data_IF_278850518556
#
_entry.id   IF_278850518556
#
_cell.length_a   1.000
_cell.length_b   1.000
_cell.length_c   1.000
_cell.angle_alpha   90.00
_cell.angle_beta   90.00
_cell.angle_gamma   90.00
#
_symmetry.space_group_name_H-M   'P 1'
#
loop_
_entity.id
_entity.type
_entity.pdbx_description
1 polymer ?
#
# COMPACT_ATOMS: atom_id res chain seq x y z
N UNK A 1 -4.05 10.18 5.84
CA UNK A 1 -4.22 9.17 4.41
C UNK A 1 -3.54 7.58 5.14
N UNK A 2 -4.42 6.72 4.86
CA UNK A 2 -3.83 5.39 5.72
C UNK A 2 -3.05 4.70 4.39
N UNK A 3 -2.07 4.09 4.85
CA UNK A 3 -1.30 3.20 3.43
C UNK A 3 -1.08 1.66 3.77
N UNK A 4 -1.26 0.94 2.79
CA UNK A 4 -0.98 -0.23 3.22
C UNK A 4 -0.15 -0.73 2.05
N UNK A 5 0.09 -1.54 2.50
CA UNK A 5 1.57 -2.17 1.63
C UNK A 5 1.09 -3.62 1.71
N UNK A 6 1.12 -4.15 0.33
CA UNK A 6 0.87 -5.91 0.10
C UNK A 6 2.49 -6.22 -0.54
N UNK A 7 2.69 -7.43 0.27
CA UNK A 7 4.30 -8.00 -0.35
C UNK A 7 3.61 -8.72 -1.48
N UNK A 8 3.63 -9.20 -2.74
CA UNK A 8 3.46 -10.08 -3.73
C UNK A 8 4.40 -10.97 -4.22
N UNK A 9 4.40 -12.29 -4.58
CA UNK A 9 5.79 -12.90 -5.26
C UNK A 9 6.29 -12.79 -6.43
N UNK A 10 5.05 -12.30 -7.30
CA UNK A 10 4.91 -11.88 -8.66
C UNK A 10 3.93 -11.18 -9.28
N UNK A 11 4.34 -10.74 -10.42
CA UNK A 11 3.42 -10.02 -11.02
C UNK A 11 2.01 -10.52 -11.76
N UNK A 12 1.25 -11.07 -11.16
CA UNK A 12 0.73 -11.68 -11.81
C UNK A 12 -0.73 -10.95 -11.25
N UNK A 13 -1.81 -11.60 -12.41
CA UNK A 13 -3.09 -11.12 -11.30
C UNK A 13 -3.87 -11.63 -10.35
N UNK A 14 -3.51 -12.90 -10.47
CA UNK A 14 -3.42 -13.65 -9.08
C UNK A 14 -3.79 -13.42 -7.87
N UNK A 15 -2.06 -12.59 -8.13
CA UNK A 15 -1.60 -12.05 -6.85
C UNK A 15 -2.04 -10.56 -6.21
N UNK A 16 -2.59 -9.81 -7.52
CA UNK A 16 -2.93 -8.69 -7.93
C UNK A 16 -4.40 -8.71 -6.99
N UNK A 17 -5.27 -9.76 -7.22
CA UNK A 17 -6.80 -10.07 -6.75
C UNK A 17 -6.76 -10.30 -4.52
N UNK A 18 -5.24 -10.78 -4.91
CA UNK A 18 -5.17 -11.21 -3.72
C UNK A 18 -4.87 -10.06 -2.79
N UNK A 19 -4.38 -9.66 -3.07
CA UNK A 19 -3.70 -8.16 -2.60
C UNK A 19 -5.26 -6.93 -2.25
N UNK A 20 -6.27 -7.16 -3.23
CA UNK A 20 -7.63 -6.39 -3.15
C UNK A 20 -7.77 -6.94 -1.89
N UNK A 21 -8.08 -8.54 -1.80
CA UNK A 21 -9.05 -9.57 -0.79
C UNK A 21 -8.38 -9.13 0.33
N UNK A 22 -6.90 -8.99 0.74
CA UNK A 22 -6.52 -8.62 1.80
C UNK A 22 -6.89 -7.45 2.33
N UNK A 23 -6.78 -6.48 1.52
CA UNK A 23 -7.18 -4.86 1.81
C UNK A 23 -8.76 -5.23 2.70
N UNK A 24 -9.49 -5.43 1.55
CA UNK A 24 -10.49 -5.53 1.78
C UNK A 24 -11.22 -6.56 3.05
N UNK A 25 -10.59 -7.28 3.56
CA UNK A 25 -10.43 -8.14 5.32
C UNK A 25 -10.34 -6.81 6.27
N UNK A 26 -9.02 -6.18 5.68
CA UNK A 26 -8.73 -5.55 7.07
C UNK A 26 -9.73 -4.23 7.10
N UNK A 27 -10.10 -3.84 6.11
CA UNK A 27 -11.51 -2.83 5.94
C UNK A 27 -12.51 -3.47 6.02
N UNK A 28 -13.15 -4.63 6.10
CA UNK A 28 -14.20 -4.85 6.41
C UNK A 28 -14.28 -5.07 8.27
N UNK A 29 -12.86 -5.37 9.03
CA UNK A 29 -12.93 -5.49 10.40
C UNK A 29 -13.12 -4.27 11.07
N UNK A 30 -12.63 -3.17 10.65
CA UNK A 30 -13.53 -1.33 10.89
C UNK A 30 -15.07 -1.57 10.02
N UNK A 31 -15.79 -2.24 9.82
CA UNK A 31 -16.85 -2.31 9.17
C UNK A 31 -17.24 -1.12 7.71
N UNK A 32 -16.26 -1.06 7.10
CA UNK A 32 -15.63 -0.45 6.06
C UNK A 32 -16.01 -1.50 4.82
N UNK A 33 -16.45 -0.40 3.93
CA UNK A 33 -15.93 -1.55 2.09
C UNK A 33 -15.81 -0.13 1.33
N UNK A 34 -15.24 -0.95 0.15
CA UNK A 34 -14.41 0.10 -1.00
C UNK A 34 -15.42 -0.28 -1.42
N UNK A 35 -15.75 1.28 -2.21
CA UNK A 35 -16.89 1.40 -3.39
C UNK A 35 -16.36 2.09 -4.90
N UNK A 36 -14.83 2.83 -4.34
CA UNK A 36 -14.29 3.01 -5.84
C UNK A 36 -12.86 2.32 -5.45
N UNK A 37 -12.11 2.17 -7.25
CA UNK A 37 -10.38 2.01 -6.86
C UNK A 37 -10.53 3.22 -8.11
N UNK A 38 -9.03 4.13 -7.38
CA UNK A 38 -8.59 4.80 -8.57
C UNK A 38 -7.04 4.30 -8.80
N UNK A 39 -6.49 3.80 -9.89
CA UNK A 39 -5.49 3.16 -10.32
C UNK A 39 -4.96 3.45 -11.49
N UNK A 40 -4.11 3.44 -11.68
CA UNK A 40 -3.20 3.25 -12.94
C UNK A 40 -3.40 2.70 -13.69
N UNK A 41 -3.21 2.98 -15.54
CA UNK A 41 -3.44 2.26 -16.69
C UNK A 41 -2.38 1.41 -16.51
N UNK A 42 -1.71 0.51 -15.81
CA UNK A 42 -1.02 -0.19 -15.92
C UNK A 42 -1.69 -1.62 -15.89
N UNK A 43 -1.39 -2.63 -14.74
CA UNK A 43 -1.86 -3.92 -13.98
C UNK A 43 -3.18 -3.85 -13.79
N UNK A 44 -3.94 -2.76 -13.20
CA UNK A 44 -4.97 -2.59 -12.68
C UNK A 44 -5.81 -2.70 -14.14
N UNK A 45 -5.43 -2.62 -15.77
CA UNK A 45 -6.45 -2.17 -16.48
C UNK A 45 -6.65 -3.45 -17.06
N UNK A 46 -6.24 -4.47 -16.70
CA UNK A 46 -6.50 -6.11 -16.94
C UNK A 46 -8.00 -6.39 -16.94
N UNK A 47 -8.68 -6.86 -17.78
CA UNK A 47 -9.95 -7.30 -17.64
C UNK A 47 -10.19 -8.64 -16.48
N UNK A 48 -9.34 -9.43 -15.93
CA UNK A 48 -9.65 -10.16 -14.70
C UNK A 48 -9.99 -9.21 -13.34
N UNK A 49 -8.82 -8.06 -12.96
CA UNK A 49 -8.99 -7.05 -12.30
C UNK A 49 -10.57 -6.49 -12.09
N UNK A 50 -10.46 -5.87 -13.36
CA UNK A 50 -11.87 -5.10 -13.94
C UNK A 50 -13.25 -5.78 -13.55
N UNK A 51 -13.08 -7.14 -13.98
CA UNK A 51 -14.60 -8.12 -14.01
C UNK A 51 -14.72 -8.21 -12.26
N UNK A 52 -13.13 -8.50 -11.72
CA UNK A 52 -13.24 -8.91 -9.97
C UNK A 52 -14.18 -7.09 -9.07
N UNK A 53 -13.74 -6.17 -10.18
CA UNK A 53 -14.55 -5.16 -9.46
C UNK A 53 -16.11 -5.16 -9.95
N UNK A 54 -16.41 -5.46 -11.03
CA UNK A 54 -17.64 -5.26 -11.36
C UNK A 54 -18.73 -6.26 -10.95
N UNK A 55 -17.91 -7.42 -10.09
CA UNK A 55 -19.00 -8.74 -9.99
C UNK A 55 -19.28 -8.09 -7.85
N UNK A 56 -18.41 -7.26 -7.90
CA UNK A 56 -18.78 -6.70 -6.48
C UNK A 56 -19.08 -5.35 -6.02
N UNK A 57 -20.02 -4.74 -7.48
CA UNK A 57 -20.49 -3.10 -7.89
C UNK A 57 -19.15 -2.41 -6.90
N UNK A 58 -18.04 -2.49 -7.39
CA UNK A 58 -16.73 -1.44 -6.89
C UNK A 58 -16.49 -0.48 -8.40
N UNK A 59 -16.62 0.86 -8.08
CA UNK A 59 -16.19 1.45 -9.26
C UNK A 59 -14.99 1.46 -9.71
N UNK A 60 -14.44 1.35 -10.41
CA UNK A 60 -13.18 1.49 -11.26
C UNK A 60 -12.79 2.66 -12.40
N UNK A 61 -11.88 3.35 -11.64
CA UNK A 61 -11.74 4.64 -12.47
C UNK A 61 -10.18 4.19 -12.94
N UNK A 62 -9.43 5.36 -13.88
CA UNK A 62 -8.53 5.53 -14.11
C UNK A 62 -7.39 6.59 -14.28
N UNK A 63 -5.88 6.99 -13.62
CA UNK A 63 -5.41 8.29 -14.41
C UNK A 63 -5.55 8.20 -15.97
N UNK A 64 -5.49 9.42 -16.17
CA UNK A 64 -5.41 9.66 -17.95
C UNK A 64 -4.51 9.56 -18.35
N UNK A 65 -3.83 9.13 -19.50
CA UNK A 65 -2.64 8.69 -20.16
C UNK A 65 -1.64 9.36 -20.29
N UNK A 66 -1.59 10.65 -19.93
CA UNK A 66 -0.80 11.78 -19.64
C UNK A 66 -0.76 12.25 -18.50
N UNK A 67 -1.77 11.77 -17.34
CA UNK A 67 -1.94 12.52 -16.20
C UNK A 67 -0.97 11.79 -14.83
N UNK A 68 0.31 12.01 -14.93
CA UNK A 68 0.69 11.37 -14.11
C UNK A 68 0.67 11.92 -12.70
N UNK A 69 0.58 13.36 -12.92
CA UNK A 69 0.51 14.20 -11.28
C UNK A 69 -0.56 13.99 -10.79
N UNK A 70 -2.13 13.00 -11.52
CA UNK A 70 -3.11 12.79 -11.12
C UNK A 70 -2.54 11.30 -9.59
N UNK A 71 -1.39 10.91 -9.88
CA UNK A 71 -0.88 9.96 -8.97
C UNK A 71 0.26 10.07 -7.95
N UNK A 72 0.74 11.33 -8.69
CA UNK A 72 1.31 12.48 -7.58
C UNK A 72 1.80 12.03 -5.95
N UNK A 73 0.61 12.02 -5.62
CA UNK A 73 0.45 11.84 -4.21
C UNK A 73 0.58 10.37 -3.78
N UNK A 74 0.52 9.08 -4.76
CA UNK A 74 0.69 7.82 -4.25
C UNK A 74 2.46 7.91 -4.38
N UNK A 75 2.66 7.81 -5.61
CA UNK A 75 4.08 8.04 -6.06
C UNK A 75 5.49 8.77 -5.34
N UNK A 76 4.51 10.00 -4.53
CA UNK A 76 5.34 10.43 -3.42
C UNK A 76 5.73 9.86 -2.26
N UNK A 77 4.51 8.76 -1.64
CA UNK A 77 4.66 7.51 -0.74
C UNK A 77 5.19 6.81 -0.70
N UNK A 78 5.58 6.10 -2.08
CA UNK A 78 5.87 5.10 -2.72
C UNK A 78 7.30 5.40 -3.11
N UNK A 79 7.95 7.04 -3.02
CA UNK A 79 9.05 7.19 -2.94
C UNK A 79 9.24 7.62 -1.15
N UNK A 80 8.87 7.69 -0.48
CA UNK A 80 9.34 7.79 0.87
C UNK A 80 9.30 6.49 1.55
N UNK A 81 8.65 5.77 1.17
CA UNK A 81 8.25 4.53 1.86
C UNK A 81 10.04 3.27 0.99
N UNK A 82 10.51 3.54 -0.45
CA UNK A 82 11.18 3.46 -0.34
C UNK A 82 12.44 3.86 -0.29
N UNK A 83 12.52 4.94 0.07
CA UNK A 83 13.88 5.93 0.58
C UNK A 83 14.15 5.18 2.23
N UNK A 84 12.74 5.25 2.95
CA UNK A 84 12.87 4.93 4.30
C UNK A 84 13.20 3.45 4.45
N UNK A 85 12.59 2.10 3.82
CA UNK A 85 13.01 1.16 3.78
C UNK A 85 14.44 0.84 3.67
N UNK A 86 15.20 1.62 2.39
CA UNK A 86 16.62 1.69 2.01
C UNK A 86 17.23 1.71 3.38
N UNK A 87 16.86 3.21 3.65
CA UNK A 87 18.07 3.28 5.40
C UNK A 87 17.70 2.67 6.25
N UNK A 88 16.95 1.69 6.42
CA UNK A 88 16.50 0.85 7.91
C UNK A 88 17.31 -0.25 7.06
N UNK A 89 17.37 -0.79 6.07
CA UNK A 89 18.25 -1.68 5.71
C UNK A 89 19.62 -1.82 5.31
N UNK A 90 20.16 -0.85 5.27
CA UNK A 90 21.67 -0.02 5.53
C UNK A 90 21.95 -0.10 6.23
N UNK A 91 21.10 0.64 7.41
CA UNK A 91 21.41 0.84 9.24
C UNK A 91 21.59 -0.47 9.70
N UNK A 92 20.90 -1.72 9.08
CA UNK A 92 21.08 -2.70 9.73
C UNK A 92 21.90 -3.26 9.24
N UNK A 93 22.74 -4.16 8.02
CA UNK A 93 23.46 -4.22 7.46
C UNK A 93 25.16 -3.38 8.23
N UNK A 94 24.89 -2.40 8.09
CA UNK A 94 25.78 -1.76 8.98
C UNK A 94 26.46 -2.39 10.72
N UNK A 95 25.12 -2.40 11.61
CA UNK A 95 25.49 -2.85 12.38
C UNK A 95 25.59 -3.98 13.14
N UNK A 96 25.05 -4.75 11.82
CA UNK A 96 24.61 -6.62 12.24
C UNK A 96 24.54 -7.27 10.61
N UNK A 97 26.03 -6.97 9.88
CA UNK A 97 26.77 -7.70 8.94
C UNK A 97 26.71 -9.14 8.46
N UNK A 98 26.99 -9.94 9.69
CA UNK A 98 26.68 -11.11 9.41
C UNK A 98 25.11 -11.52 9.50
N UNK A 99 24.33 -10.80 9.67
CA UNK A 99 23.36 -11.17 10.12
C UNK A 99 21.64 -10.49 8.91
N UNK A 100 22.06 -9.29 8.77
CA UNK A 100 21.16 -8.56 7.71
C UNK A 100 21.80 -8.52 6.28
N UNK A 101 21.31 -9.11 5.46
CA UNK A 101 21.78 -8.80 3.71
C UNK A 101 20.55 -8.67 3.25
N UNK A 102 20.68 -8.47 1.85
CA UNK A 102 19.30 -7.44 0.77
C UNK A 102 18.12 -8.42 0.61
N UNK A 103 18.15 -9.70 1.56
CA UNK A 103 16.86 -10.71 1.73
C UNK A 103 15.66 -9.68 2.43
N UNK A 104 16.58 -9.16 3.80
CA UNK A 104 15.89 -8.31 4.39
C UNK A 104 14.68 -7.05 3.65
N UNK A 105 14.82 -6.66 2.22
CA UNK A 105 14.10 -5.60 1.74
C UNK A 105 12.86 -5.63 2.30
N UNK A 106 12.19 -7.23 1.76
CA UNK A 106 10.31 -7.06 2.07
C UNK A 106 10.21 -6.41 3.39
N UNK A 107 11.08 -7.11 4.31
CA UNK A 107 10.55 -6.54 5.85
C UNK A 107 10.71 -5.39 6.18
N UNK A 108 11.96 -4.19 5.68
CA UNK A 108 12.30 -2.98 5.91
C UNK A 108 11.20 -2.13 5.38
N UNK A 109 10.60 -2.49 4.15
CA UNK A 109 9.41 -2.22 3.86
C UNK A 109 8.05 -2.05 4.29
N UNK A 110 7.91 -3.09 4.65
CA UNK A 110 6.57 -3.40 5.87
C UNK A 110 6.77 -2.72 7.07
N UNK A 111 8.32 -2.40 7.67
CA UNK A 111 8.81 -1.79 8.80
C UNK A 111 8.25 -0.28 8.79
N UNK A 112 8.63 0.47 8.01
CA UNK A 112 8.83 1.62 6.89
C UNK A 112 7.18 1.78 7.18
N UNK A 113 6.76 1.10 6.56
CA UNK A 113 5.10 1.22 6.40
C UNK A 113 3.96 1.26 7.54
N UNK A 114 4.78 0.65 8.88
CA UNK A 114 3.96 0.66 10.24
C UNK A 114 4.41 1.65 10.75
N UNK A 115 5.46 1.70 11.04
CA UNK A 115 6.04 3.51 11.60
C UNK A 115 5.37 4.52 10.47
N UNK A 116 5.30 4.85 9.60
CA UNK A 116 4.21 5.62 8.75
C UNK A 116 3.17 5.95 9.30
N UNK A 117 2.00 4.67 9.52
CA UNK A 117 0.94 4.84 10.14
C UNK A 117 0.95 5.13 11.70
N UNK A 118 1.77 5.10 12.29
CA UNK A 118 2.10 5.97 13.66
C UNK A 118 2.36 7.41 13.55
N UNK A 119 3.57 7.64 12.70
CA UNK A 119 4.23 8.98 13.14
C UNK A 119 3.46 9.92 12.08
N UNK A 120 2.93 9.77 11.39
CA UNK A 120 2.25 10.61 10.53
C UNK A 120 1.22 11.45 11.13
N UNK A 121 1.22 12.63 12.05
CA UNK A 121 -0.11 13.31 12.72
C UNK A 121 -0.33 13.88 11.63
N UNK A 122 -1.75 14.14 11.91
CA UNK A 122 -2.49 14.84 11.26
C UNK A 122 -2.59 16.67 12.25
N UNK A 123 -3.60 17.57 11.88
CA UNK A 123 -3.46 18.76 12.11
C UNK A 123 -4.21 18.90 13.61
N UNK A 124 -5.58 17.40 14.19
CA UNK A 124 -6.58 17.37 14.91
C UNK A 124 -5.18 16.44 15.90
N UNK A 125 -4.01 16.38 16.30
CA UNK A 125 -3.70 15.31 16.54
C UNK A 125 -3.38 13.73 16.06
N UNK A 126 -4.48 13.12 15.24
CA UNK A 126 -4.41 11.95 15.13
C UNK A 126 -3.60 11.09 14.55
N UNK A 127 -3.51 10.47 14.14
CA UNK A 127 -2.34 9.17 13.41
C UNK A 127 -3.50 8.51 12.69
N UNK A 128 -3.42 7.85 11.29
CA UNK A 128 -4.13 7.07 10.71
C UNK A 128 -4.36 6.07 11.15
N UNK A 129 -3.24 5.64 12.18
CA UNK A 129 -3.84 4.22 13.00
C UNK A 129 -4.68 4.32 14.11
N UNK A 130 -4.62 5.84 15.15
CA UNK A 130 -5.58 6.18 15.59
C UNK A 130 -6.88 6.10 15.30
N UNK A 131 -7.08 6.46 14.28
CA UNK A 131 -8.17 6.87 13.30
C UNK A 131 -9.35 5.41 12.77
N UNK A 132 -8.15 4.63 12.23
CA UNK A 132 -8.72 3.00 12.33
C UNK A 132 -8.77 2.44 13.43
N UNK A 133 -8.13 2.55 14.56
CA UNK A 133 -8.89 2.22 16.06
C UNK A 133 -9.97 2.22 16.63
N UNK A 134 -10.42 3.86 16.25
CA UNK A 134 -11.92 3.92 16.86
C UNK A 134 -12.92 3.39 16.15
N UNK A 135 -12.49 2.44 15.18
CA UNK A 135 -13.66 1.72 14.06
C UNK A 135 -13.59 0.18 14.34
N UNK A 136 -12.68 -0.45 14.83
CA UNK A 136 -12.14 -1.27 15.47
C UNK A 136 -13.13 -1.64 17.20
#
# INVERSE_FOLDING_TARGET
>A
MLTYVHLIRDFTLEETILAKAAWKKILSQAERKVKHYHADNGRFADNGFVDSCNDKDQKLTFCGMVAHHQNGSIEHKNKILTQGARTLLLHGMRIWPQMINSMFWPFCFKAMTERMKSLQVNLDGSTPESIMQRFL
#
